data_IF_007265975770
#
_entry.id   IF_007265975770
#
_cell.length_a   1.000
_cell.length_b   1.000
_cell.length_c   1.000
_cell.angle_alpha   90.00
_cell.angle_beta   90.00
_cell.angle_gamma   90.00
#
_symmetry.space_group_name_H-M   'P 1'
#
loop_
_entity.id
_entity.type
_entity.pdbx_description
1 polymer ?
#
# COMPACT_ATOMS: atom_id res chain seq x y z
N UNK A 1 -18.14 -17.29 -7.89
CA UNK A 1 -19.23 -18.31 -7.95
C UNK A 1 -20.38 -18.18 -8.83
N UNK A 2 -20.72 -18.70 -10.17
CA UNK A 2 -22.09 -17.96 -10.68
C UNK A 2 -23.39 -18.15 -9.52
N UNK A 3 -23.99 -17.57 -10.49
CA UNK A 3 -25.56 -17.54 -9.84
C UNK A 3 -25.88 -18.77 -9.65
N UNK A 4 -26.11 -19.67 -11.00
CA UNK A 4 -26.29 -20.79 -11.24
C UNK A 4 -26.01 -21.95 -10.12
N UNK A 5 -24.65 -21.79 -9.71
CA UNK A 5 -24.34 -22.48 -8.87
C UNK A 5 -24.56 -22.71 -7.40
N UNK A 6 -25.17 -21.65 -7.25
CA UNK A 6 -25.92 -21.33 -5.21
C UNK A 6 -27.22 -21.97 -5.63
N UNK A 7 -27.95 -21.84 -6.67
CA UNK A 7 -29.35 -22.14 -7.33
C UNK A 7 -29.19 -23.38 -7.21
N UNK A 8 -28.22 -24.25 -7.81
CA UNK A 8 -28.17 -26.06 -7.96
C UNK A 8 -28.28 -26.44 -6.24
N UNK A 9 -27.04 -25.95 -5.39
CA UNK A 9 -27.13 -26.30 -4.22
C UNK A 9 -28.22 -25.87 -3.28
N UNK A 10 -29.22 -24.91 -3.35
CA UNK A 10 -30.35 -24.55 -2.30
C UNK A 10 -31.46 -25.50 -2.75
N UNK A 11 -31.97 -25.97 -4.17
CA UNK A 11 -32.21 -27.02 -4.89
C UNK A 11 -32.06 -28.66 -4.19
N UNK A 12 -30.96 -28.66 -3.97
CA UNK A 12 -30.02 -30.07 -3.74
C UNK A 12 -30.78 -30.12 -1.72
N UNK A 13 -30.39 -28.91 -1.19
CA UNK A 13 -30.79 -28.96 -0.32
C UNK A 13 -32.14 -29.02 0.21
N UNK A 14 -33.31 -28.13 -0.22
CA UNK A 14 -34.72 -28.70 -0.17
C UNK A 14 -35.01 -30.12 -0.35
N UNK A 15 -34.47 -30.85 -1.75
CA UNK A 15 -35.03 -31.84 -1.81
C UNK A 15 -34.18 -33.15 -0.97
N UNK A 16 -32.98 -32.89 -0.69
CA UNK A 16 -32.78 -33.58 0.18
C UNK A 16 -33.63 -33.69 1.91
N UNK A 17 -33.88 -32.76 2.12
CA UNK A 17 -34.97 -32.51 3.37
C UNK A 17 -36.11 -33.23 3.23
N UNK A 18 -37.16 -33.28 1.99
CA UNK A 18 -37.99 -33.80 1.25
C UNK A 18 -37.85 -35.46 1.80
N UNK A 19 -36.62 -36.02 1.22
CA UNK A 19 -36.55 -36.91 0.80
C UNK A 19 -36.22 -37.81 2.55
N UNK A 20 -35.32 -36.86 3.14
CA UNK A 20 -34.70 -37.43 5.03
C UNK A 20 -36.25 -37.13 5.44
N UNK A 21 -37.48 -36.35 5.09
CA UNK A 21 -38.43 -36.55 5.83
C UNK A 21 -39.07 -37.68 5.73
N UNK A 22 -39.92 -37.87 4.21
CA UNK A 22 -40.34 -38.79 3.88
C UNK A 22 -39.64 -40.55 4.21
N UNK A 23 -38.67 -40.45 4.31
CA UNK A 23 -37.82 -41.72 4.76
C UNK A 23 -37.84 -41.84 6.30
N UNK A 24 -37.82 -40.76 6.71
CA UNK A 24 -38.35 -41.55 8.38
C UNK A 24 -39.95 -41.43 8.57
N UNK A 25 -40.91 -40.76 7.96
CA UNK A 25 -42.07 -41.23 8.27
C UNK A 25 -42.14 -42.76 7.67
N UNK A 26 -41.52 -43.45 6.66
CA UNK A 26 -42.14 -44.60 5.94
C UNK A 26 -40.81 -45.46 6.96
N UNK A 27 -39.85 -45.12 7.62
CA UNK A 27 -39.67 -45.83 9.07
C UNK A 27 -40.30 -45.69 10.51
N UNK A 28 -40.61 -45.09 10.34
CA UNK A 28 -41.97 -44.53 11.57
C UNK A 28 -43.10 -45.48 11.57
N UNK A 29 -43.12 -45.56 10.19
CA UNK A 29 -44.38 -46.45 10.51
C UNK A 29 -44.40 -47.60 9.94
N UNK A 30 -43.04 -48.13 9.28
CA UNK A 30 -42.57 -49.82 9.53
C UNK A 30 -42.73 -49.85 11.08
N UNK A 31 -42.06 -49.58 11.97
CA UNK A 31 -41.70 -49.46 13.47
C UNK A 31 -43.04 -49.60 13.95
N UNK A 32 -44.14 -48.80 13.67
CA UNK A 32 -45.46 -48.85 14.35
C UNK A 32 -46.47 -49.82 14.04
N UNK A 33 -46.15 -50.86 12.93
CA UNK A 33 -46.02 -51.89 12.40
C UNK A 33 -45.88 -53.19 12.53
N UNK A 34 -44.67 -52.86 13.26
CA UNK A 34 -43.66 -53.69 13.78
C UNK A 34 -43.07 -54.60 13.12
N UNK A 35 -43.07 -54.64 11.59
CA UNK A 35 -42.15 -54.51 10.52
C UNK A 35 -42.71 -55.93 9.95
N UNK A 36 -43.82 -56.06 10.31
CA UNK A 36 -44.84 -57.16 9.26
C UNK A 36 -44.41 -57.10 8.20
N UNK A 37 -44.31 -58.65 7.72
CA UNK A 37 -44.03 -59.12 6.34
C UNK A 37 -44.95 -58.60 5.19
N UNK A 38 -46.16 -58.15 5.32
CA UNK A 38 -47.17 -57.40 4.44
C UNK A 38 -46.35 -56.44 4.07
N UNK A 39 -45.76 -55.68 4.53
CA UNK A 39 -45.36 -54.49 3.98
C UNK A 39 -43.76 -54.62 2.97
N UNK A 40 -43.97 -56.08 2.77
CA UNK A 40 -42.50 -56.65 1.99
C UNK A 40 -41.40 -56.38 2.19
N UNK A 41 -40.68 -56.77 0.89
CA UNK A 41 -39.14 -57.17 1.31
C UNK A 41 -38.44 -56.20 1.65
N UNK A 42 -37.71 -55.03 2.82
CA UNK A 42 -36.95 -54.48 3.41
C UNK A 42 -35.66 -54.21 2.05
N UNK A 43 -35.25 -52.89 1.95
CA UNK A 43 -33.96 -52.88 1.35
C UNK A 43 -32.77 -53.25 1.58
N UNK A 44 -32.65 -53.11 3.05
CA UNK A 44 -31.57 -53.76 3.29
C UNK A 44 -31.94 -53.93 5.52
N UNK A 45 -31.00 -54.59 5.43
CA UNK A 45 -30.87 -54.92 7.28
C UNK A 45 -30.00 -54.08 7.85
N UNK A 46 -29.80 -53.11 9.26
CA UNK A 46 -29.16 -52.93 9.67
C UNK A 46 -29.18 -52.95 11.17
N UNK A 47 -28.48 -54.15 11.72
CA UNK A 47 -28.53 -54.15 13.32
C UNK A 47 -29.51 -54.77 13.88
N UNK A 48 -30.19 -55.77 12.82
CA UNK A 48 -31.39 -56.17 13.03
C UNK A 48 -32.82 -55.13 12.67
N UNK A 49 -33.05 -54.08 12.70
CA UNK A 49 -33.67 -53.27 11.69
C UNK A 49 -33.86 -53.54 10.24
N UNK A 50 -35.10 -53.59 9.81
CA UNK A 50 -35.68 -53.74 8.57
C UNK A 50 -35.72 -51.90 8.12
N UNK A 51 -34.68 -51.91 6.94
CA UNK A 51 -34.63 -50.37 6.11
C UNK A 51 -35.52 -50.31 4.76
N UNK A 52 -36.40 -49.92 5.16
CA UNK A 52 -37.35 -49.73 3.97
C UNK A 52 -36.77 -48.33 2.80
N UNK A 53 -37.34 -48.35 1.64
CA UNK A 53 -37.14 -47.69 0.53
C UNK A 53 -38.59 -45.78 1.05
N UNK A 54 -37.45 -45.00 0.89
CA UNK A 54 -38.33 -43.88 1.26
C UNK A 54 -39.22 -43.67 0.63
N UNK A 55 -40.28 -44.00 -0.63
CA UNK A 55 -41.33 -43.98 -1.25
C UNK A 55 -42.36 -45.31 -1.17
N UNK A 56 -42.28 -46.21 0.11
CA UNK A 56 -42.98 -47.25 0.03
C UNK A 56 -43.91 -46.94 0.80
N UNK A 57 -43.42 -46.28 2.03
CA UNK A 57 -45.53 -45.18 2.33
C UNK A 57 -46.08 -45.17 1.97
N UNK A 58 -46.01 -44.67 0.52
CA UNK A 58 -47.28 -44.39 -0.29
C UNK A 58 -48.33 -45.29 -0.97
N UNK A 59 -47.27 -46.61 -1.12
CA UNK A 59 -47.65 -48.16 -1.48
C UNK A 59 -48.30 -48.61 -0.59
N UNK A 60 -47.64 -48.34 0.76
CA UNK A 60 -48.47 -48.36 2.04
C UNK A 60 -49.82 -48.11 2.51
N UNK A 61 -49.54 -46.93 2.14
CA UNK A 61 -50.79 -45.85 2.54
C UNK A 61 -51.92 -46.25 1.77
N UNK A 62 -51.88 -46.57 0.23
CA UNK A 62 -52.77 -47.32 -0.40
C UNK A 62 -53.32 -48.24 -0.31
N UNK A 63 -52.51 -49.31 0.39
CA UNK A 63 -53.26 -50.81 0.62
C UNK A 63 -53.88 -50.65 1.92
N UNK A 64 -53.19 -49.71 3.12
CA UNK A 64 -53.49 -50.29 4.03
C UNK A 64 -53.97 -49.54 5.25
N UNK A 65 -54.54 -48.45 4.37
CA UNK A 65 -55.09 -47.19 5.44
C UNK A 65 -56.03 -47.23 6.13
N UNK A 66 -57.13 -48.37 5.54
CA UNK A 66 -58.38 -48.89 6.31
C UNK A 66 -57.92 -49.24 7.65
N UNK A 67 -56.83 -50.33 7.35
CA UNK A 67 -56.57 -50.63 8.78
C UNK A 67 -55.38 -50.33 9.79
N UNK A 68 -55.38 -48.83 9.57
CA UNK A 68 -54.13 -48.32 10.32
C UNK A 68 -54.13 -46.88 9.92
N UNK A 69 -55.37 -46.51 10.40
CA UNK A 69 -55.44 -45.19 9.67
C UNK A 69 -54.95 -43.93 10.28
N UNK A 70 -54.81 -43.98 11.41
CA UNK A 70 -53.65 -43.25 13.04
C UNK A 70 -52.26 -43.43 12.74
N UNK A 71 -51.94 -44.05 11.89
CA UNK A 71 -50.37 -44.43 11.99
C UNK A 71 -50.13 -43.97 10.58
N UNK A 72 -50.98 -44.34 9.39
CA UNK A 72 -51.02 -43.73 8.30
C UNK A 72 -51.00 -42.08 8.23
N UNK A 73 -52.26 -41.44 9.15
CA UNK A 73 -52.18 -39.86 9.59
C UNK A 73 -51.41 -39.43 9.76
N UNK A 74 -50.17 -39.98 10.76
CA UNK A 74 -49.39 -39.48 11.92
C UNK A 74 -47.96 -39.70 10.63
N UNK A 75 -47.94 -40.55 10.08
CA UNK A 75 -46.88 -40.59 9.07
C UNK A 75 -46.57 -39.53 7.90
N UNK A 76 -48.02 -39.12 7.26
CA UNK A 76 -47.95 -38.04 6.60
C UNK A 76 -48.18 -36.65 6.76
N UNK A 77 -48.60 -36.97 8.64
CA UNK A 77 -47.61 -35.58 9.29
C UNK A 77 -46.51 -35.08 9.09
N UNK A 78 -45.46 -36.32 9.55
CA UNK A 78 -43.71 -36.52 9.22
C UNK A 78 -43.56 -36.26 7.37
N UNK A 79 -44.29 -36.05 7.07
CA UNK A 79 -43.76 -36.22 5.60
C UNK A 79 -43.89 -34.64 5.30
N UNK A 80 -45.27 -34.19 5.87
CA UNK A 80 -45.88 -33.08 5.54
C UNK A 80 -45.22 -32.02 5.79
N UNK A 81 -44.79 -32.26 7.09
CA UNK A 81 -43.65 -31.78 7.97
C UNK A 81 -42.42 -31.14 6.94
N UNK A 82 -41.66 -32.05 6.13
CA UNK A 82 -40.74 -31.67 5.82
C UNK A 82 -40.89 -30.82 4.17
N UNK A 83 -42.21 -30.19 3.87
CA UNK A 83 -42.19 -29.36 2.90
C UNK A 83 -42.27 -28.44 3.65
N UNK A 84 -42.99 -28.05 4.60
CA UNK A 84 -42.54 -26.74 5.18
C UNK A 84 -41.42 -26.26 5.45
N UNK A 85 -40.68 -27.66 6.08
CA UNK A 85 -39.06 -27.77 6.36
C UNK A 85 -38.31 -27.22 5.02
N UNK A 86 -38.77 -27.73 4.28
CA UNK A 86 -38.20 -27.31 2.48
C UNK A 86 -38.25 -25.77 2.36
N UNK A 87 -39.92 -25.25 2.06
CA UNK A 87 -40.12 -24.08 2.33
C UNK A 87 -39.17 -23.18 3.30
N UNK A 88 -38.87 -23.23 4.17
CA UNK A 88 -38.32 -22.74 4.82
C UNK A 88 -36.96 -22.52 4.78
N UNK A 89 -36.13 -23.39 4.33
CA UNK A 89 -34.77 -23.47 3.71
C UNK A 89 -34.58 -22.95 2.56
N UNK A 90 -35.26 -23.03 1.77
CA UNK A 90 -35.76 -22.44 0.44
C UNK A 90 -35.87 -20.54 0.23
N UNK A 91 -36.77 -20.35 1.54
CA UNK A 91 -36.77 -18.53 2.12
C UNK A 91 -35.70 -18.19 2.64
N UNK A 92 -34.91 -18.93 3.21
CA UNK A 92 -34.18 -18.48 4.12
C UNK A 92 -32.92 -18.69 2.59
N UNK A 93 -32.43 -19.42 2.00
CA UNK A 93 -31.46 -19.36 0.69
C UNK A 93 -31.75 -18.21 -0.17
N UNK A 94 -33.33 -17.78 -0.29
CA UNK A 94 -33.17 -16.72 -1.01
C UNK A 94 -32.93 -15.65 -0.88
N UNK A 95 -33.45 -14.94 0.81
CA UNK A 95 -32.90 -14.36 1.42
C UNK A 95 -31.21 -13.64 1.67
N UNK A 96 -30.78 -15.31 1.69
CA UNK A 96 -28.68 -15.43 1.74
C UNK A 96 -28.35 -14.71 0.68
N UNK A 97 -28.83 -15.48 -0.62
CA UNK A 97 -28.44 -14.47 -1.81
C UNK A 97 -28.61 -13.14 -2.30
N UNK A 98 -30.21 -12.92 -2.21
CA UNK A 98 -30.40 -11.27 -2.17
C UNK A 98 -29.54 -10.46 -1.88
N UNK A 99 -28.62 -11.10 -0.81
CA UNK A 99 -27.57 -10.21 0.49
C UNK A 99 -26.63 -10.30 -0.13
N UNK A 100 -26.16 -11.44 -1.07
CA UNK A 100 -24.77 -11.71 -1.96
C UNK A 100 -24.40 -11.01 -2.88
N UNK A 101 -26.17 -10.79 -3.58
CA UNK A 101 -26.17 -9.99 -5.27
C UNK A 101 -26.00 -8.64 -4.80
N UNK A 102 -25.87 -8.08 -3.75
CA UNK A 102 -25.78 -6.71 -3.51
C UNK A 102 -24.00 -6.30 -3.98
N UNK A 103 -23.34 -7.51 -3.92
CA UNK A 103 -21.59 -7.32 -3.95
C UNK A 103 -21.24 -7.52 -5.34
N UNK A 104 -22.36 -7.49 -6.32
CA UNK A 104 -21.78 -7.51 -7.88
C UNK A 104 -20.80 -6.36 -8.33
N UNK A 105 -19.69 -6.67 -8.29
CA UNK A 105 -18.19 -5.52 -8.83
C UNK A 105 -17.98 -5.56 -10.20
N UNK A 106 -18.98 -5.17 -11.38
CA UNK A 106 -18.84 -5.50 -12.41
C UNK A 106 -17.84 -4.26 -12.72
N UNK A 107 -17.66 -3.01 -12.60
CA UNK A 107 -16.99 -1.98 -12.63
C UNK A 107 -15.99 -1.55 -11.84
N UNK A 108 -15.55 -2.77 -11.07
CA UNK A 108 -14.53 -3.00 -9.51
C UNK A 108 -15.65 -2.79 -8.02
N UNK A 109 -14.69 -2.44 -7.19
CA UNK A 109 -15.21 -2.86 -5.86
C UNK A 109 -15.21 -1.08 -5.01
N UNK A 110 -14.98 -0.49 -5.99
CA UNK A 110 -14.20 0.56 -5.02
C UNK A 110 -15.79 1.36 -4.57
N UNK A 111 -16.07 2.10 -3.49
CA UNK A 111 -17.08 2.02 -2.73
C UNK A 111 -16.54 3.09 -1.34
N UNK A 112 -17.54 3.93 -0.79
CA UNK A 112 -17.50 4.92 -0.02
C UNK A 112 -16.47 3.92 1.34
N UNK A 113 -16.10 4.40 2.13
CA UNK A 113 -15.41 3.73 3.39
C UNK A 113 -15.97 3.46 4.26
N UNK A 114 -16.93 2.58 4.93
CA UNK A 114 -17.81 2.53 6.27
C UNK A 114 -16.55 2.86 7.40
N UNK A 115 -17.19 2.94 8.38
CA UNK A 115 -17.06 3.47 9.80
C UNK A 115 -15.62 2.01 10.15
N UNK A 116 -16.34 1.01 9.84
CA UNK A 116 -15.44 -0.41 10.06
C UNK A 116 -14.00 -0.58 8.86
N UNK A 117 -14.21 0.07 7.93
CA UNK A 117 -12.69 0.55 7.15
C UNK A 117 -11.89 1.27 7.53
N UNK A 118 -12.22 2.69 7.96
CA UNK A 118 -11.25 3.45 8.66
C UNK A 118 -10.85 3.08 9.89
N UNK A 119 -11.65 1.96 10.99
CA UNK A 119 -10.80 1.59 11.76
C UNK A 119 -9.77 0.33 11.38
N UNK A 120 -10.10 -0.23 10.56
CA UNK A 120 -9.16 -1.17 9.48
C UNK A 120 -8.05 -0.22 9.11
N UNK A 121 -8.06 0.75 8.56
CA UNK A 121 -7.10 1.43 8.01
C UNK A 121 -6.45 2.22 8.95
N UNK A 122 -6.80 2.48 9.90
CA UNK A 122 -6.16 3.13 11.22
C UNK A 122 -5.91 4.70 10.56
N UNK A 123 -7.02 4.88 10.14
CA UNK A 123 -7.38 6.67 9.83
C UNK A 123 -7.66 7.69 10.65
N UNK A 124 -8.25 7.07 12.27
CA UNK A 124 -8.95 7.80 12.85
C UNK A 124 -7.53 7.53 14.32
N UNK A 125 -6.57 7.72 14.33
CA UNK A 125 -5.39 7.92 15.14
C UNK A 125 -5.35 9.29 15.26
N UNK A 126 -4.35 9.69 16.06
CA UNK A 126 -3.60 11.04 16.38
C UNK A 126 -2.69 11.45 15.61
N UNK A 127 -1.61 10.28 15.43
CA UNK A 127 -0.29 10.49 14.30
C UNK A 127 -0.79 10.40 12.80
N UNK A 128 0.13 11.06 11.88
CA UNK A 128 0.18 10.72 10.61
C UNK A 128 -0.17 11.95 10.06
N UNK A 129 0.03 12.14 8.82
CA UNK A 129 0.03 13.12 8.18
C UNK A 129 -1.74 13.29 7.74
N UNK A 130 -2.54 14.69 7.67
CA UNK A 130 -3.25 14.65 8.01
C UNK A 130 -4.33 14.84 6.51
N UNK A 131 -4.94 13.82 6.40
CA UNK A 131 -5.77 13.42 4.96
C UNK A 131 -6.93 13.98 5.15
N UNK A 132 -7.94 15.03 5.63
CA UNK A 132 -9.09 15.51 6.00
C UNK A 132 -9.61 15.25 7.33
N UNK A 133 -11.20 15.42 7.10
CA UNK A 133 -12.23 15.70 8.48
C UNK A 133 -13.21 14.82 7.92
N UNK A 134 -13.86 14.04 8.80
CA UNK A 134 -14.89 13.33 8.62
C UNK A 134 -16.07 13.58 10.33
N UNK A 135 -16.95 14.86 9.91
CA UNK A 135 -17.72 14.80 10.92
C UNK A 135 -16.54 15.94 11.81
N UNK A 136 -16.24 16.13 13.44
CA UNK A 136 -15.02 16.15 14.20
C UNK A 136 -14.03 15.99 14.25
N UNK A 137 -13.64 14.34 14.04
CA UNK A 137 -12.57 13.42 13.45
C UNK A 137 -11.59 13.90 12.26
N UNK A 138 -10.13 14.47 13.03
CA UNK A 138 -9.97 14.39 11.56
C UNK A 138 -9.07 12.93 10.84
N UNK A 139 -9.12 12.66 10.01
CA UNK A 139 -8.31 11.70 9.00
C UNK A 139 -6.88 11.91 9.10
N UNK A 140 -6.07 10.67 9.17
CA UNK A 140 -4.62 11.00 9.27
C UNK A 140 -3.65 9.36 8.44
N UNK A 141 -3.14 9.63 8.35
CA UNK A 141 -2.11 8.55 7.80
C UNK A 141 -0.90 8.38 8.32
N UNK A 142 -0.21 7.04 9.02
CA UNK A 142 0.79 7.19 10.04
C UNK A 142 1.63 6.02 9.34
N UNK A 143 1.17 5.80 7.73
CA UNK A 143 1.70 4.47 7.41
C UNK A 143 3.26 4.84 6.44
N UNK A 144 3.83 3.94 6.28
CA UNK A 144 5.01 4.15 5.20
C UNK A 144 4.97 4.97 3.41
N UNK A 145 3.49 4.14 3.38
CA UNK A 145 3.25 5.04 2.14
C UNK A 145 3.28 6.15 1.74
N UNK A 146 3.17 6.85 0.76
CA UNK A 146 3.43 7.76 0.46
C UNK A 146 1.74 8.22 -0.25
N UNK A 147 1.90 10.01 0.22
CA UNK A 147 0.06 10.43 -0.02
C UNK A 147 0.00 11.71 -1.28
N UNK A 148 -0.57 11.14 -1.89
CA UNK A 148 -0.87 12.05 -3.45
C UNK A 148 -1.99 13.12 -3.39
N UNK A 149 -2.19 14.55 -3.00
CA UNK A 149 -3.17 15.16 -3.36
C UNK A 149 -3.59 15.74 -4.36
N UNK A 150 -4.71 15.81 -5.09
CA UNK A 150 -5.64 16.19 -6.98
C UNK A 150 -6.15 17.03 -5.84
N UNK A 151 -5.80 18.58 -5.99
CA UNK A 151 -6.70 19.76 -5.50
C UNK A 151 -6.31 20.28 -6.45
N UNK A 152 -7.31 21.81 -6.62
CA UNK A 152 -7.07 23.03 -7.55
C UNK A 152 -6.80 24.25 -6.91
N UNK A 153 -6.94 25.14 -7.78
CA UNK A 153 -6.78 26.19 -6.73
C UNK A 153 -7.63 26.38 -5.97
N UNK A 154 -7.38 27.45 -4.83
CA UNK A 154 -8.58 27.61 -3.46
C UNK A 154 -9.40 26.54 -3.63
N UNK A 155 -8.92 25.35 -3.55
CA UNK A 155 -9.62 24.30 -2.67
C UNK A 155 -9.16 23.90 -1.46
N UNK A 156 -8.36 24.54 -0.91
CA UNK A 156 -8.28 24.44 0.63
C UNK A 156 -6.94 23.25 0.88
N UNK A 157 -6.22 23.40 0.04
CA UNK A 157 -5.24 22.22 0.17
C UNK A 157 -3.94 22.85 1.12
N UNK A 158 -3.85 23.76 1.67
CA UNK A 158 -3.07 24.41 2.56
C UNK A 158 -3.83 24.54 3.86
N UNK A 159 -4.81 24.77 4.24
CA UNK A 159 -5.65 24.72 5.51
C UNK A 159 -6.15 23.34 5.50
N UNK A 160 -6.44 22.71 4.82
CA UNK A 160 -7.25 21.34 4.95
C UNK A 160 -6.16 20.27 5.57
N UNK A 161 -5.08 20.04 4.83
CA UNK A 161 -3.89 18.87 4.73
C UNK A 161 -2.41 19.92 4.89
N UNK A 162 -1.39 20.64 4.53
CA UNK A 162 -0.38 20.90 4.75
C UNK A 162 -0.25 21.59 6.02
N UNK A 163 -0.90 22.75 6.09
CA UNK A 163 -1.04 23.02 7.99
C UNK A 163 -1.18 22.47 8.79
N UNK A 164 -2.52 21.71 9.07
CA UNK A 164 -2.76 20.50 9.76
C UNK A 164 -1.53 19.87 10.13
N UNK A 165 -1.02 19.08 9.07
CA UNK A 165 -0.32 18.39 8.82
C UNK A 165 1.07 18.88 9.50
N UNK A 166 1.49 20.17 8.70
CA UNK A 166 2.73 20.59 9.92
C UNK A 166 2.47 20.71 11.26
N UNK A 167 1.59 21.72 11.98
CA UNK A 167 1.12 21.42 13.03
C UNK A 167 0.98 20.36 14.03
N UNK A 168 1.14 18.96 13.49
CA UNK A 168 0.84 17.82 14.58
C UNK A 168 1.80 17.02 14.22
N UNK A 169 2.23 16.91 13.19
CA UNK A 169 3.45 15.88 12.64
C UNK A 169 4.79 16.54 13.42
N UNK A 170 4.93 15.23 14.26
CA UNK A 170 6.12 15.72 15.45
C UNK A 170 7.23 15.31 14.65
N UNK A 171 7.61 14.65 13.86
CA UNK A 171 8.56 14.19 13.00
C UNK A 171 9.43 15.27 11.78
N UNK A 172 10.74 14.97 11.68
CA UNK A 172 11.49 15.71 10.91
C UNK A 172 10.57 16.21 9.24
N UNK A 173 10.88 17.17 8.78
CA UNK A 173 9.76 17.63 7.86
C UNK A 173 10.60 18.35 6.53
N UNK A 174 10.92 18.40 5.29
CA UNK A 174 11.45 19.00 4.34
C UNK A 174 10.26 19.87 3.48
N UNK A 175 9.62 21.30 3.42
CA UNK A 175 8.97 21.42 2.83
C UNK A 175 9.26 22.36 1.72
N UNK A 176 8.70 22.47 0.41
CA UNK A 176 8.79 23.46 -0.71
C UNK A 176 7.68 24.36 -0.48
N UNK A 177 8.21 25.51 0.28
CA UNK A 177 7.28 26.42 0.09
C UNK A 177 7.20 27.50 -0.70
N UNK A 178 6.94 27.67 -1.41
CA UNK A 178 7.01 28.51 -2.47
C UNK A 178 6.63 29.63 -2.18
N UNK A 179 5.43 30.35 -1.60
CA UNK A 179 5.04 31.22 -1.45
C UNK A 179 5.27 31.47 0.54
N UNK A 180 5.98 31.05 1.06
CA UNK A 180 6.33 30.97 2.53
C UNK A 180 5.44 31.15 3.60
N UNK A 181 3.72 30.74 3.12
CA UNK A 181 2.54 30.63 3.88
C UNK A 181 2.86 29.54 5.17
N UNK A 182 3.22 28.77 4.92
CA UNK A 182 3.77 27.82 5.73
C UNK A 182 4.65 27.74 6.92
N UNK A 183 5.85 28.34 6.07
CA UNK A 183 6.85 28.57 7.17
C UNK A 183 6.49 30.01 8.30
N UNK A 184 5.42 30.56 7.79
CA UNK A 184 4.78 31.93 8.34
C UNK A 184 3.87 31.29 9.90
N UNK A 185 2.96 30.35 9.04
CA UNK A 185 1.80 29.98 10.01
C UNK A 185 2.35 28.63 10.57
N UNK A 186 3.44 28.13 10.48
CA UNK A 186 4.10 26.86 11.47
C UNK A 186 5.20 26.88 12.05
N UNK A 187 5.85 27.30 11.48
CA UNK A 187 7.28 27.55 12.14
C UNK A 187 7.66 27.83 13.24
N UNK A 188 6.85 29.16 13.60
CA UNK A 188 6.91 29.19 15.67
C UNK A 188 6.44 28.39 16.21
N UNK A 189 5.39 27.41 15.97
CA UNK A 189 5.17 26.43 17.04
C UNK A 189 5.83 25.12 16.53
N UNK A 190 6.59 24.65 15.64
CA UNK A 190 7.40 23.31 15.44
C UNK A 190 8.84 24.44 16.01
N UNK A 191 8.94 25.53 15.90
CA UNK A 191 10.29 25.74 16.72
C UNK A 191 10.22 25.73 18.10
N UNK A 192 9.41 24.96 18.77
CA UNK A 192 9.00 24.54 20.55
C UNK A 192 9.25 22.85 20.38
N UNK A 193 9.69 22.29 19.91
CA UNK A 193 10.06 20.92 19.85
C UNK A 193 10.76 20.10 18.84
N UNK A 194 11.18 21.32 17.68
CA UNK A 194 12.05 20.88 16.57
C UNK A 194 13.08 21.99 16.07
N UNK A 195 14.47 21.83 15.43
CA UNK A 195 14.92 22.71 15.28
C UNK A 195 14.43 23.24 13.24
N UNK A 196 14.47 24.30 13.62
CA UNK A 196 13.53 24.97 12.25
C UNK A 196 14.14 25.59 11.07
N UNK A 197 14.63 25.65 10.26
CA UNK A 197 15.88 26.48 9.42
C UNK A 197 14.19 27.15 7.80
N UNK A 198 14.65 28.04 7.87
CA UNK A 198 14.47 28.70 6.56
C UNK A 198 15.28 28.68 5.58
N UNK A 199 15.09 28.14 4.68
CA UNK A 199 16.35 28.31 3.50
C UNK A 199 15.46 29.12 2.02
N UNK A 200 15.62 30.50 1.51
CA UNK A 200 15.80 30.95 0.64
C UNK A 200 16.40 32.17 0.39
N UNK A 201 17.54 31.67 -0.53
CA UNK A 201 19.01 32.78 -0.76
C UNK A 201 18.23 33.93 -1.61
N UNK A 202 16.69 34.34 -1.54
CA UNK A 202 16.45 36.27 -1.81
C UNK A 202 16.97 36.93 -0.20
N UNK A 203 16.25 35.82 0.83
CA UNK A 203 15.70 36.35 1.90
C UNK A 203 17.20 37.01 2.91
N UNK A 204 17.06 37.82 3.71
CA UNK A 204 18.25 37.76 4.47
C UNK A 204 18.36 36.83 6.05
N UNK A 205 17.11 36.75 6.16
CA UNK A 205 16.73 35.80 7.38
C UNK A 205 17.39 34.06 7.01
N UNK A 206 17.34 33.94 5.71
CA UNK A 206 17.98 32.50 5.31
C UNK A 206 19.33 31.94 5.85
N UNK A 207 18.91 30.44 6.13
CA UNK A 207 20.03 30.05 6.52
C UNK A 207 20.81 29.68 5.40
N UNK A 208 22.47 29.91 5.67
CA UNK A 208 22.90 29.57 5.11
C UNK A 208 23.08 28.26 4.84
N UNK A 209 23.88 27.91 3.32
CA UNK A 209 24.02 26.38 3.13
C UNK A 209 25.28 26.23 2.27
N UNK A 210 26.10 25.22 2.30
CA UNK A 210 27.87 25.13 1.33
C UNK A 210 27.54 23.75 1.24
N UNK A 211 27.08 23.22 -0.20
CA UNK A 211 27.19 21.54 0.17
C UNK A 211 28.83 21.22 0.09
N UNK A 212 29.58 22.17 -0.07
CA UNK A 212 30.97 21.39 -0.18
C UNK A 212 31.03 21.11 1.39
N UNK A 213 30.68 21.61 2.43
CA UNK A 213 30.90 21.60 3.86
C UNK A 213 30.44 19.91 4.05
N UNK A 214 29.32 19.36 3.36
CA UNK A 214 28.66 18.17 3.86
C UNK A 214 29.94 16.82 2.69
N UNK A 215 30.65 17.39 2.25
CA UNK A 215 31.62 16.29 1.57
C UNK A 215 32.53 15.64 2.96
N UNK A 216 31.97 14.38 2.78
CA UNK A 216 32.83 13.50 3.90
C UNK A 216 34.60 13.03 3.26
N UNK A 217 34.97 13.16 3.65
CA UNK A 217 36.51 12.90 2.87
C UNK A 217 37.02 11.59 3.43
N UNK A 218 37.63 11.23 2.67
CA UNK A 218 38.11 9.38 2.64
C UNK A 218 37.72 8.66 1.71
N UNK A 219 37.08 8.03 1.46
CA UNK A 219 36.66 7.03 0.83
C UNK A 219 35.08 7.19 -0.25
N UNK A 220 34.59 7.65 0.19
CA UNK A 220 32.89 8.39 0.35
C UNK A 220 33.22 10.19 -0.54
N UNK A 221 34.63 10.69 -0.91
CA UNK A 221 34.72 12.09 -1.32
C UNK A 221 34.45 12.48 -2.47
N UNK A 222 34.75 11.24 -3.39
CA UNK A 222 34.48 11.24 -5.21
C UNK A 222 33.16 11.48 -4.89
N UNK A 223 32.50 10.12 -4.82
CA UNK A 223 30.96 9.86 -4.63
C UNK A 223 30.32 11.13 -3.59
N UNK A 224 30.64 12.11 -2.83
CA UNK A 224 29.97 12.85 -2.45
C UNK A 224 29.95 14.33 -3.39
N UNK A 225 30.87 14.19 -3.96
CA UNK A 225 31.21 15.35 -4.99
C UNK A 225 30.58 15.12 -6.15
N UNK A 226 30.50 13.77 -6.62
CA UNK A 226 29.97 13.25 -8.31
C UNK A 226 28.12 13.47 -7.82
N UNK A 227 27.48 13.38 -6.69
CA UNK A 227 26.66 13.71 -6.35
C UNK A 227 26.19 15.08 -6.13
N UNK A 228 26.87 15.71 -5.86
CA UNK A 228 26.74 17.18 -5.85
C UNK A 228 26.39 18.28 -7.70
N UNK A 229 27.44 17.37 -8.27
CA UNK A 229 27.93 18.04 -9.88
C UNK A 229 26.48 17.05 -10.53
N UNK A 230 25.82 16.08 -10.12
CA UNK A 230 24.62 15.44 -10.72
C UNK A 230 23.56 16.59 -10.62
N UNK A 231 23.71 16.83 -9.24
CA UNK A 231 22.20 17.90 -9.23
C UNK A 231 22.31 19.36 -9.34
N UNK A 232 23.78 19.82 -9.75
CA UNK A 232 23.96 20.75 -10.61
C UNK A 232 23.93 20.87 -12.20
N UNK A 233 24.32 19.90 -12.46
CA UNK A 233 24.80 19.76 -13.89
C UNK A 233 23.35 19.13 -14.64
N UNK A 234 22.53 18.04 -13.93
CA UNK A 234 21.36 17.53 -14.28
C UNK A 234 20.21 17.50 -12.94
N UNK A 235 19.67 18.79 -13.02
CA UNK A 235 18.86 18.51 -11.53
C UNK A 235 17.62 18.25 -11.80
N UNK A 236 16.65 17.77 -13.55
CA UNK A 236 15.70 17.08 -13.77
C UNK A 236 15.91 15.07 -13.77
N UNK A 237 17.09 15.05 -13.73
CA UNK A 237 17.38 13.64 -13.43
C UNK A 237 16.76 12.62 -14.59
N UNK A 238 16.82 13.29 -15.87
CA UNK A 238 16.52 13.20 -16.98
C UNK A 238 17.85 12.00 -17.91
N UNK A 239 17.98 11.20 -16.73
CA UNK A 239 19.53 10.14 -17.62
C UNK A 239 19.42 9.82 -18.86
N UNK A 240 17.87 9.78 -19.49
CA UNK A 240 17.85 9.58 -20.99
C UNK A 240 18.16 10.21 -21.83
N UNK A 241 18.87 11.19 -21.30
CA UNK A 241 18.75 12.34 -22.85
C UNK A 241 20.17 13.24 -22.05
N UNK A 242 21.35 12.29 -21.36
CA UNK A 242 22.51 12.79 -21.41
C UNK A 242 24.01 13.50 -22.68
N UNK A 243 23.49 14.39 -23.30
CA UNK A 243 23.93 14.96 -24.32
C UNK A 243 25.95 14.63 -23.55
N UNK A 244 26.45 14.72 -24.76
CA UNK A 244 28.27 14.54 -24.38
C UNK A 244 28.71 15.72 -23.92
N UNK A 245 28.15 16.93 -24.06
CA UNK A 245 28.55 17.68 -23.46
C UNK A 245 28.10 17.97 -21.67
N UNK A 246 27.32 17.52 -20.95
CA UNK A 246 26.91 17.04 -19.62
C UNK A 246 27.70 16.02 -19.22
N UNK A 247 28.38 15.51 -20.26
CA UNK A 247 29.32 14.03 -19.65
C UNK A 247 30.27 14.73 -18.81
N UNK A 248 30.92 15.76 -19.90
CA UNK A 248 32.19 16.45 -20.22
C UNK A 248 31.88 17.65 -18.72
N UNK A 249 30.87 18.33 -19.16
CA UNK A 249 30.85 19.04 -18.04
C UNK A 249 31.05 18.74 -16.17
N UNK A 250 30.47 17.32 -16.12
CA UNK A 250 30.13 16.60 -14.86
C UNK A 250 31.27 16.07 -14.40
N UNK A 251 32.40 15.53 -15.40
CA UNK A 251 33.91 15.19 -14.98
C UNK A 251 34.79 16.17 -14.70
N UNK A 252 34.25 17.70 -15.27
CA UNK A 252 35.25 18.48 -15.40
C UNK A 252 35.22 19.45 -13.66
N UNK A 253 34.02 19.22 -13.73
CA UNK A 253 33.15 20.01 -12.21
C UNK A 253 33.47 19.59 -11.15
N UNK A 254 33.34 18.19 -11.13
CA UNK A 254 33.96 17.07 -10.14
C UNK A 254 35.60 17.52 -9.73
N UNK A 255 36.45 17.15 -10.66
CA UNK A 255 37.66 17.79 -10.33
C UNK A 255 37.91 19.09 -10.07
N UNK A 256 37.49 19.97 -10.81
CA UNK A 256 37.37 21.45 -9.88
C UNK A 256 36.72 21.53 -8.62
N UNK A 257 35.55 21.31 -8.15
CA UNK A 257 35.36 20.99 -6.40
C UNK A 257 36.17 20.07 -5.51
N UNK A 258 36.51 18.94 -5.85
CA UNK A 258 38.50 18.40 -5.50
C UNK A 258 38.96 19.72 -5.24
N UNK A 259 39.52 20.01 -6.63
CA UNK A 259 40.43 21.20 -6.71
C UNK A 259 40.44 22.25 -5.62
N UNK A 260 39.22 22.84 -5.41
CA UNK A 260 39.13 23.39 -4.39
C UNK A 260 39.18 23.33 -3.05
N UNK A 261 38.48 22.29 -2.71
CA UNK A 261 38.48 21.47 -1.66
C UNK A 261 39.88 20.84 -0.75
N UNK A 262 41.01 21.14 -2.30
CA UNK A 262 42.35 20.70 -1.59
C UNK A 262 43.30 21.95 -1.45
N UNK A 263 43.09 22.57 -2.56
CA UNK A 263 43.84 23.76 -3.04
C UNK A 263 43.78 25.35 -2.52
N UNK A 264 42.84 25.22 -2.19
CA UNK A 264 42.37 26.84 -2.31
C UNK A 264 41.50 27.03 -1.05
N UNK A 265 42.30 28.31 -0.34
CA UNK A 265 41.28 28.37 1.38
C UNK A 265 39.83 28.26 1.17
N UNK A 266 38.95 29.02 1.01
CA UNK A 266 37.63 29.68 0.22
C UNK A 266 36.85 28.15 -0.42
N UNK A 267 35.98 27.28 0.49
CA UNK A 267 35.44 25.92 0.04
C UNK A 267 34.07 26.11 -0.62
N UNK A 268 33.52 27.21 -1.55
CA UNK A 268 32.39 27.42 -1.59
C UNK A 268 32.06 27.40 -3.52
N UNK A 269 30.87 26.92 -3.56
CA UNK A 269 30.47 26.97 -4.78
C UNK A 269 30.69 28.10 -5.77
N UNK A 270 31.18 29.63 -5.31
CA UNK A 270 31.43 30.73 -6.06
C UNK A 270 32.31 30.69 -6.03
N UNK A 271 33.50 30.39 -5.28
CA UNK A 271 34.60 29.55 -5.66
C UNK A 271 35.00 28.74 -7.06
N UNK A 272 34.44 27.93 -6.72
CA UNK A 272 34.31 26.63 -8.00
C UNK A 272 34.12 27.51 -9.29
N UNK A 273 32.99 28.42 -9.28
CA UNK A 273 32.41 29.29 -10.47
C UNK A 273 33.71 30.20 -10.51
N UNK A 274 33.85 30.87 -9.75
CA UNK A 274 35.06 32.12 -10.25
C UNK A 274 36.23 31.35 -10.88
N UNK A 275 36.84 30.28 -9.75
CA UNK A 275 37.88 29.75 -10.01
C UNK A 275 38.19 28.85 -11.81
N UNK A 276 36.93 28.62 -12.40
CA UNK A 276 36.61 28.59 -14.06
C UNK A 276 36.74 29.09 -15.16
N UNK A 277 36.02 30.25 -14.40
CA UNK A 277 35.55 31.19 -15.28
C UNK A 277 36.42 32.94 -15.08
N UNK A 278 37.65 32.67 -14.63
CA UNK A 278 38.45 33.77 -14.73
C UNK A 278 39.01 34.66 -15.42
N UNK A 279 38.76 36.00 -15.89
CA UNK A 279 38.72 35.96 -17.30
C UNK A 279 40.20 36.62 -17.52
N UNK A 280 41.00 36.52 -16.27
CA UNK A 280 42.56 36.97 -16.53
C UNK A 280 43.38 35.10 -16.87
N UNK A 281 42.78 34.23 -16.68
CA UNK A 281 43.24 33.09 -17.15
C UNK A 281 42.49 32.37 -18.03
N UNK A 282 43.19 31.86 -18.72
CA UNK A 282 42.90 30.86 -20.01
C UNK A 282 42.17 29.48 -19.34
N UNK A 283 40.93 28.67 -20.64
CA UNK A 283 41.24 27.65 -19.42
C UNK A 283 42.00 26.41 -19.69
N UNK A 284 42.54 26.55 -20.61
CA UNK A 284 44.14 25.46 -20.60
C UNK A 284 44.77 25.82 -19.36
N UNK A 285 45.58 27.31 -18.99
CA UNK A 285 46.12 27.13 -17.87
C UNK A 285 44.90 27.02 -16.75
N UNK A 286 44.06 27.22 -16.27
CA UNK A 286 43.35 26.81 -14.89
C UNK A 286 43.36 25.32 -14.88
N UNK A 287 43.34 24.41 -16.20
CA UNK A 287 43.69 22.73 -15.84
C UNK A 287 45.25 22.57 -15.55
N UNK A 288 46.34 22.80 -16.10
CA UNK A 288 47.45 23.09 -16.24
C UNK A 288 47.62 23.19 -14.47
N UNK A 289 47.48 24.50 -14.12
CA UNK A 289 47.00 24.82 -12.85
C UNK A 289 46.98 23.41 -11.44
N UNK A 290 45.49 22.60 -12.00
CA UNK A 290 44.83 21.96 -11.47
C UNK A 290 45.80 20.65 -11.63
N UNK A 291 46.39 20.59 -12.31
CA UNK A 291 47.27 19.34 -12.84
C UNK A 291 48.57 19.57 -11.51
N UNK A 292 49.18 20.78 -11.79
CA UNK A 292 50.43 21.38 -11.14
C UNK A 292 50.22 21.24 -9.51
N UNK A 293 49.08 21.94 -9.15
CA UNK A 293 48.67 22.23 -7.87
C UNK A 293 49.67 20.71 -6.84
N UNK A 294 50.18 20.51 -5.88
CA UNK A 294 50.34 19.36 -5.34
C UNK A 294 49.72 19.50 -3.64
N UNK A 295 48.63 18.43 -3.91
CA UNK A 295 48.34 18.27 -2.75
C UNK A 295 48.76 17.89 -1.26
N UNK A 296 48.84 17.91 -0.22
CA UNK A 296 49.42 18.01 0.50
C UNK A 296 48.42 17.23 1.36
N UNK A 297 49.12 15.93 1.91
CA UNK A 297 47.67 14.83 1.97
C UNK A 297 48.08 15.11 3.43
N UNK A 298 47.28 15.50 4.15
CA UNK A 298 47.36 15.15 5.85
C UNK A 298 46.77 13.85 5.92
N UNK A 299 47.81 13.34 5.49
CA UNK A 299 47.58 11.07 6.12
C UNK A 299 46.19 10.58 5.34
N UNK A 300 45.81 10.74 3.85
CA UNK A 300 45.12 10.37 3.38
C UNK A 300 45.32 10.23 1.99
N UNK A 301 46.02 9.78 1.10
CA UNK A 301 46.15 9.92 -0.81
C UNK A 301 44.74 9.44 -1.59
N UNK A 302 43.87 11.17 -2.41
CA UNK A 302 42.93 10.93 -2.60
C UNK A 302 43.26 10.39 -3.99
N UNK A 303 42.19 9.21 -4.33
CA UNK A 303 42.13 8.32 -5.59
C UNK A 303 42.51 9.24 -6.65
N UNK A 304 42.79 10.16 -6.76
CA UNK A 304 43.09 11.11 -7.86
C UNK A 304 44.81 11.07 -7.89
N UNK A 305 45.82 10.79 -7.13
CA UNK A 305 47.04 10.53 -7.14
C UNK A 305 47.34 9.24 -8.38
N UNK A 306 46.00 8.49 -8.87
CA UNK A 306 46.58 7.90 -9.87
C UNK A 306 46.35 8.58 -11.37
N UNK A 307 45.51 9.83 -11.37
CA UNK A 307 45.64 10.61 -12.30
C UNK A 307 46.83 11.10 -12.90
N UNK A 308 47.58 11.32 -12.04
CA UNK A 308 49.41 12.16 -12.45
C UNK A 308 49.65 10.77 -13.63
N UNK A 309 50.11 11.08 -14.42
CA UNK A 309 51.00 9.88 -15.50
C UNK A 309 52.02 9.52 -15.32
N UNK A 310 52.58 8.96 -15.43
CA UNK A 310 53.76 7.92 -14.78
C UNK A 310 55.25 8.46 -14.93
N UNK A 311 55.14 9.42 -15.78
CA UNK A 311 56.13 10.37 -16.07
C UNK A 311 56.76 11.78 -15.57
N UNK A 312 55.32 11.73 -14.38
CA UNK A 312 55.54 13.02 -13.50
C UNK A 312 55.92 12.41 -11.84
N UNK A 313 56.39 11.16 -11.47
CA UNK A 313 56.29 10.79 -10.17
C UNK A 313 58.09 10.64 -10.50
N UNK A 314 58.84 11.26 -11.21
CA UNK A 314 60.21 11.11 -11.14
C UNK A 314 60.94 12.36 -10.70
N UNK A 315 60.34 13.47 -10.27
CA UNK A 315 61.27 14.43 -9.72
C UNK A 315 60.91 15.13 -8.13
N UNK A 316 61.15 14.00 -7.51
CA UNK A 316 61.02 14.12 -5.94
C UNK A 316 61.80 12.86 -5.31
N UNK A 317 63.33 13.06 -5.77
CA UNK A 317 64.25 12.35 -5.19
C UNK A 317 65.23 13.25 -4.76
#
# INVERSE_FOLDING_TARGET
MTPTKLLIVQFLVVLAIIVATIWTATQWAAGQLAYQPELGTPWFIVSGVRIYHPWAIFAWWFSFDAYAPIVFDKAGAIAAGGGFLGCGAAIFGSVWRARQATNVTTYGSARWATPKDRAKANLLGDKGVALGRIGKRYLRHDGPEHVMVFAPTRSGKGVGLVIPTLLSWTGSAVIHDIKGENWQLTAGWRAKFSHCLLFNPTDARSARYNPLLEVRRGVDEVRDVQNIADILVDPEGALERRNHWEKTSHSLLVGAILHILYAEEEKTLARVATFLSDPQRSFAATLRRMMETNWTCNGFVPVTSLIKPPWLRRRAG
#
